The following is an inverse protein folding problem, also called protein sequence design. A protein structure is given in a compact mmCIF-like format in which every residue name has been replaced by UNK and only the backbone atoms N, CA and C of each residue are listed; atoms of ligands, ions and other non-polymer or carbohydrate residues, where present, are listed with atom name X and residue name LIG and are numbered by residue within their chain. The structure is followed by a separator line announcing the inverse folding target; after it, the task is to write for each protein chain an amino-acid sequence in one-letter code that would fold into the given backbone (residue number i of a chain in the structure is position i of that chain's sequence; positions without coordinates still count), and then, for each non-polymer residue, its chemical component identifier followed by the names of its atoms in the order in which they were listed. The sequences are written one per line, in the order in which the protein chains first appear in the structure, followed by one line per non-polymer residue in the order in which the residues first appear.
data_IF_353468458933
#
_entry.id   IF_353468458933
#
_cell.length_a   1.000
_cell.length_b   1.000
_cell.length_c   1.000
_cell.angle_alpha   90.00
_cell.angle_beta   90.00
_cell.angle_gamma   90.00
#
_symmetry.space_group_name_H-M   'P 1'
#
loop_
_entity.id
_entity.type
_entity.pdbx_description
1 polymer ?
#
# COMPACT_ATOMS: atom_id res chain seq x y z
N UNK A 1 26.40 -37.81 -4.45
CA UNK A 1 26.30 -37.58 -2.54
C UNK A 1 26.68 -36.15 -2.40
N UNK A 2 25.68 -35.40 -1.87
CA UNK A 2 25.91 -34.14 -1.00
C UNK A 2 26.66 -33.87 -0.08
N UNK A 3 28.35 -33.00 -0.57
CA UNK A 3 29.08 -32.78 0.55
C UNK A 3 28.52 -32.10 1.98
N UNK A 4 28.85 -32.67 2.88
CA UNK A 4 28.67 -32.22 4.42
C UNK A 4 29.06 -30.55 4.36
N UNK A 5 29.81 -30.09 3.79
CA UNK A 5 30.59 -28.77 3.64
C UNK A 5 29.54 -27.88 2.79
N UNK A 6 29.06 -28.19 1.73
CA UNK A 6 28.34 -27.53 1.07
C UNK A 6 26.65 -27.69 1.28
N UNK A 7 26.63 -28.92 2.26
CA UNK A 7 24.90 -28.68 3.03
C UNK A 7 25.16 -27.50 4.08
N UNK A 8 26.16 -27.59 4.89
CA UNK A 8 26.21 -26.54 5.75
C UNK A 8 26.08 -24.89 5.01
N UNK A 9 26.92 -24.57 3.83
CA UNK A 9 26.95 -23.68 2.77
C UNK A 9 25.24 -22.99 2.71
N UNK A 10 24.60 -24.06 2.15
CA UNK A 10 23.11 -23.96 1.62
C UNK A 10 22.53 -23.94 2.95
N UNK A 11 22.70 -24.00 3.88
CA UNK A 11 21.97 -24.33 4.79
C UNK A 11 21.86 -22.29 5.94
N UNK A 12 23.29 -21.90 5.63
CA UNK A 12 23.48 -20.46 5.98
C UNK A 12 22.88 -19.81 4.48
N UNK A 13 22.82 -20.20 3.95
CA UNK A 13 22.39 -19.23 2.41
C UNK A 13 20.97 -19.09 2.86
N UNK A 14 19.94 -20.12 2.88
CA UNK A 14 18.49 -20.60 3.29
C UNK A 14 18.38 -18.94 4.81
N UNK A 15 19.05 -18.99 5.71
CA UNK A 15 18.97 -18.72 6.64
C UNK A 15 19.12 -16.92 6.63
N UNK A 16 19.92 -16.43 5.65
CA UNK A 16 19.97 -14.95 5.28
C UNK A 16 18.76 -14.74 4.57
N UNK A 17 18.37 -15.30 3.51
CA UNK A 17 17.44 -15.13 2.79
C UNK A 17 16.37 -14.80 3.00
N UNK A 18 16.09 -16.04 4.42
CA UNK A 18 14.58 -15.23 5.11
C UNK A 18 14.55 -13.93 5.97
N UNK A 19 15.84 -13.58 6.20
CA UNK A 19 15.59 -12.10 7.06
C UNK A 19 14.86 -11.07 6.04
N UNK A 20 15.01 -10.76 4.58
CA UNK A 20 14.71 -9.97 3.96
C UNK A 20 12.81 -10.03 3.92
N UNK A 21 12.22 -11.16 4.46
CA UNK A 21 11.38 -10.76 4.22
C UNK A 21 10.22 -10.25 5.86
N UNK A 22 10.90 -9.72 6.34
CA UNK A 22 9.96 -9.18 7.69
C UNK A 22 10.24 -7.60 7.84
N UNK A 23 10.75 -7.04 7.14
CA UNK A 23 10.84 -5.63 7.21
C UNK A 23 9.54 -4.95 6.17
N UNK A 24 8.46 -4.95 5.54
CA UNK A 24 7.84 -4.44 4.59
C UNK A 24 6.46 -4.61 5.22
N UNK A 25 6.42 -5.29 5.92
CA UNK A 25 4.96 -4.87 6.85
C UNK A 25 4.53 -4.27 7.69
N UNK A 26 5.51 -3.47 8.26
CA UNK A 26 5.21 -2.32 9.54
C UNK A 26 4.41 -1.54 9.22
N UNK A 27 4.97 -0.91 8.19
CA UNK A 27 4.39 0.64 7.47
C UNK A 27 3.18 0.65 7.44
N UNK A 28 3.11 -0.37 6.76
CA UNK A 28 1.56 -0.79 5.97
C UNK A 28 0.69 -1.01 7.07
N UNK A 29 0.78 -2.16 8.41
CA UNK A 29 0.27 -2.07 9.07
C UNK A 29 -0.22 -0.79 10.24
N UNK A 30 0.53 -0.13 10.52
CA UNK A 30 0.69 1.47 11.07
C UNK A 30 -0.04 2.45 10.22
N UNK A 31 0.12 2.30 9.02
CA UNK A 31 -0.90 3.48 7.95
C UNK A 31 -2.35 2.52 8.13
N UNK A 32 -2.56 1.54 8.37
CA UNK A 32 -3.86 0.99 8.10
C UNK A 32 -4.64 1.18 9.18
N UNK A 33 -3.75 0.97 10.82
CA UNK A 33 -4.78 1.33 12.02
C UNK A 33 -5.26 2.58 11.86
N UNK A 34 -3.96 3.89 11.93
CA UNK A 34 -3.87 5.14 11.54
C UNK A 34 -5.45 5.60 10.67
N UNK A 35 -5.46 4.72 9.54
CA UNK A 35 -6.32 5.31 8.50
C UNK A 35 -7.70 4.48 8.91
N UNK A 36 -7.85 3.58 9.54
CA UNK A 36 -9.09 2.99 10.12
C UNK A 36 -9.66 3.88 11.35
N UNK A 37 -8.43 4.24 11.70
CA UNK A 37 -9.30 4.98 13.19
C UNK A 37 -9.72 6.53 12.48
N UNK A 38 -9.28 6.93 11.61
CA UNK A 38 -9.55 8.39 10.88
C UNK A 38 -10.83 8.18 10.68
N UNK A 39 -11.08 7.00 9.91
CA UNK A 39 -12.18 6.38 8.93
C UNK A 39 -13.46 6.42 10.16
N UNK A 40 -12.98 5.31 11.26
CA UNK A 40 -14.04 5.38 11.91
C UNK A 40 -15.09 6.56 13.12
N UNK A 41 -13.67 7.30 13.42
CA UNK A 41 -13.87 8.97 13.69
C UNK A 41 -14.69 9.60 12.76
N UNK A 42 -15.23 9.40 11.61
CA UNK A 42 -15.76 10.29 10.41
C UNK A 42 -14.75 11.48 9.54
N UNK A 43 -14.08 11.44 10.15
CA UNK A 43 -12.97 12.40 9.78
C UNK A 43 -12.13 12.32 8.64
N UNK A 44 -12.13 10.82 7.95
CA UNK A 44 -11.68 10.84 6.97
C UNK A 44 -12.97 9.85 5.80
N UNK A 45 -13.22 9.91 4.23
CA UNK A 45 -13.79 9.37 3.53
C UNK A 45 -12.99 9.46 2.35
N UNK A 46 -12.62 8.91 1.93
CA UNK A 46 -11.89 8.54 0.43
C UNK A 46 -10.43 7.04 0.50
N UNK A 47 -10.03 7.69 -0.29
CA UNK A 47 -8.84 6.76 -1.34
C UNK A 47 -7.33 6.48 -0.78
N UNK A 48 -6.57 6.28 -0.49
CA UNK A 48 -5.26 6.18 0.09
C UNK A 48 -4.76 5.44 -0.55
N UNK A 49 -3.58 6.15 -1.59
CA UNK A 49 -2.68 5.45 -2.19
C UNK A 49 -1.23 5.49 -1.72
N UNK A 50 -0.06 5.02 -1.60
CA UNK A 50 1.35 4.92 -1.48
C UNK A 50 2.45 4.43 -1.55
N UNK A 51 3.34 4.88 -2.56
CA UNK A 51 3.99 4.60 -3.28
C UNK A 51 5.49 4.40 -3.19
N UNK A 52 6.34 3.90 -3.18
CA UNK A 52 7.53 3.87 -2.64
C UNK A 52 8.65 3.01 -3.65
N UNK A 53 9.56 4.08 -4.10
CA UNK A 53 10.31 3.83 -5.05
C UNK A 53 9.55 2.96 -6.34
N UNK A 54 8.23 3.86 -6.62
CA UNK A 54 7.79 3.37 -8.21
C UNK A 54 7.04 2.25 -7.78
N UNK A 55 7.16 1.70 -6.49
CA UNK A 55 6.04 0.43 -6.01
C UNK A 55 5.10 0.47 -5.17
N UNK A 56 3.77 0.35 -5.12
CA UNK A 56 2.73 0.65 -4.93
C UNK A 56 2.54 -0.15 -3.76
N UNK A 57 3.30 0.39 -2.37
CA UNK A 57 2.94 -0.59 -1.10
C UNK A 57 1.96 -0.44 -0.35
N UNK A 58 0.86 0.28 -0.48
CA UNK A 58 0.11 0.74 0.16
C UNK A 58 -1.76 1.26 -0.20
N UNK A 59 -2.70 0.70 -0.54
CA UNK A 59 -3.79 1.32 -1.46
C UNK A 59 -4.64 0.74 -0.79
N UNK A 60 -6.09 1.81 -0.32
CA UNK A 60 -7.24 1.53 0.50
C UNK A 60 -8.64 2.50 0.23
N UNK A 61 -9.44 1.74 0.44
CA UNK A 61 -10.18 2.87 0.22
C UNK A 61 -11.31 2.39 1.18
N UNK A 62 -11.85 3.73 1.64
CA UNK A 62 -12.72 4.12 3.24
C UNK A 62 -13.95 4.86 2.73
N UNK A 63 -15.10 4.21 3.48
CA UNK A 63 -16.22 5.13 3.58
C UNK A 63 -16.89 4.76 1.93
N UNK A 64 -17.86 6.07 1.54
CA UNK A 64 -18.75 6.14 0.72
C UNK A 64 -18.80 6.91 -0.42
N UNK A 65 -18.87 6.63 -1.28
CA UNK A 65 -18.69 7.60 -3.08
C UNK A 65 -20.46 8.75 -2.89
N UNK A 66 -21.50 8.46 -1.85
CA UNK A 66 -22.05 9.34 -1.72
C UNK A 66 -22.91 9.51 -0.40
N UNK A 67 -23.95 10.89 -0.36
CA UNK A 67 -23.90 11.50 1.00
C UNK A 67 -24.95 10.37 1.83
N UNK A 68 -25.43 9.82 1.00
CA UNK A 68 -26.34 8.29 1.28
C UNK A 68 -25.61 7.28 1.97
N UNK A 69 -24.56 7.44 1.50
CA UNK A 69 -23.87 6.20 2.26
C UNK A 69 -24.39 4.92 1.41
N UNK A 70 -24.61 4.61 0.78
CA UNK A 70 -24.80 3.25 -0.06
C UNK A 70 -24.06 2.78 -0.90
N UNK A 71 -23.44 3.35 -1.76
CA UNK A 71 -22.14 3.56 -2.18
C UNK A 71 -20.68 3.39 -2.10
N UNK A 72 -20.34 2.14 -1.41
CA UNK A 72 -18.95 1.86 -1.66
C UNK A 72 -17.87 2.90 -2.00
N UNK A 73 -16.56 3.53 -1.57
CA UNK A 73 -15.81 3.98 -2.48
C UNK A 73 -14.90 2.63 -3.07
N UNK A 74 -15.00 2.70 -4.63
CA UNK A 74 -14.23 1.68 -5.18
C UNK A 74 -12.90 2.38 -5.86
N UNK A 75 -11.77 1.55 -5.70
CA UNK A 75 -10.31 2.19 -5.84
C UNK A 75 -10.05 2.91 -7.01
N UNK A 76 -10.92 2.66 -8.24
CA UNK A 76 -11.91 3.04 -9.66
C UNK A 76 -12.15 4.33 -9.65
N UNK A 77 -12.20 5.17 -8.49
CA UNK A 77 -12.45 6.36 -8.33
C UNK A 77 -10.65 7.22 -8.21
N UNK A 78 -10.40 6.88 -9.49
CA UNK A 78 -8.78 7.40 -9.83
C UNK A 78 -8.90 9.23 -9.49
N UNK A 79 -8.41 9.86 -8.48
CA UNK A 79 -8.00 11.29 -8.55
C UNK A 79 -8.12 11.48 -9.58
N UNK A 80 -9.41 12.46 -9.94
CA UNK A 80 -9.52 13.05 -11.27
C UNK A 80 -8.73 14.05 -11.47
N UNK A 81 -7.17 13.87 -11.92
CA UNK A 81 -6.37 14.56 -12.77
C UNK A 81 -6.93 14.99 -13.51
N UNK A 82 -7.98 15.92 -13.96
CA UNK A 82 -8.29 16.59 -15.13
C UNK A 82 -7.02 17.33 -15.42
N UNK A 83 -6.17 17.15 -16.04
CA UNK A 83 -5.59 17.57 -17.15
C UNK A 83 -6.30 18.21 -18.31
N UNK A 84 -6.83 19.38 -17.59
CA UNK A 84 -6.72 20.28 -18.48
C UNK A 84 -5.41 21.24 -18.80
N UNK A 85 -4.79 20.94 -20.00
CA UNK A 85 -3.49 21.67 -20.10
C UNK A 85 -3.64 22.61 -19.99
N UNK A 86 -2.89 23.43 -18.98
CA UNK A 86 -1.90 24.65 -18.41
C UNK A 86 -1.93 25.05 -20.26
N UNK A 87 -2.91 25.50 -20.89
CA UNK A 87 -3.35 26.58 -22.10
C UNK A 87 -2.92 27.76 -21.74
N UNK A 88 -1.29 28.71 -21.34
CA UNK A 88 -0.98 30.50 -21.59
C UNK A 88 -2.44 31.04 -22.36
N UNK A 89 -2.93 32.01 -21.81
CA UNK A 89 -3.60 32.78 -22.71
C UNK A 89 -2.89 33.22 -24.14
N UNK A 90 -2.85 32.92 -25.20
CA UNK A 90 -2.18 33.94 -26.08
C UNK A 90 -3.27 35.36 -26.44
#
# INVERSE_FOLDING_TARGET
MINMKNKTLLTVLILMLAQAAFGQGLVQKRLDSIMQLAHARGVFNGNVMLSQKGKIIYERSFGYADGSKTKLLISAYQFDDRERPFTLPG
#
